data_IF_338439344197
#
_entry.id   IF_338439344197
#
_cell.length_a   1.000
_cell.length_b   1.000
_cell.length_c   1.000
_cell.angle_alpha   90.00
_cell.angle_beta   90.00
_cell.angle_gamma   90.00
#
_symmetry.space_group_name_H-M   'P 1'
#
loop_
_entity.id
_entity.type
_entity.pdbx_description
1 polymer ?
#
# COMPACT_ATOMS: atom_id res chain seq x y z
N UNK A 1 10.69 18.45 -28.23
CA UNK A 1 10.05 18.90 -27.04
C UNK A 1 9.55 17.61 -26.89
N UNK A 2 9.16 16.51 -25.63
CA UNK A 2 8.22 15.56 -25.48
C UNK A 2 7.16 16.32 -24.74
N UNK A 3 6.40 16.76 -25.04
CA UNK A 3 5.23 16.85 -24.66
C UNK A 3 4.56 15.67 -23.79
N UNK A 4 5.06 15.99 -22.39
CA UNK A 4 3.94 14.68 -21.48
C UNK A 4 3.27 15.38 -21.07
N UNK A 5 2.00 14.29 -20.95
CA UNK A 5 0.64 14.76 -20.54
C UNK A 5 0.35 13.75 -19.24
N UNK A 6 0.06 14.52 -18.40
CA UNK A 6 -1.11 13.51 -16.92
C UNK A 6 -1.71 12.44 -17.51
N UNK A 7 -1.18 11.42 -16.86
CA UNK A 7 -1.58 9.96 -17.35
C UNK A 7 -0.18 9.58 -17.99
N UNK A 8 0.47 9.59 -18.36
CA UNK A 8 1.49 8.95 -19.29
C UNK A 8 2.41 8.38 -17.98
N UNK A 9 2.54 7.11 -18.97
CA UNK A 9 3.46 6.29 -18.42
C UNK A 9 5.14 6.65 -18.64
N UNK A 10 5.96 6.70 -17.91
CA UNK A 10 7.32 7.24 -18.05
C UNK A 10 8.25 5.97 -17.03
N UNK A 11 9.45 6.38 -17.61
CA UNK A 11 10.53 5.76 -17.10
C UNK A 11 11.80 6.49 -16.45
N UNK A 12 12.48 6.94 -15.91
CA UNK A 12 13.96 7.78 -15.79
C UNK A 12 14.83 7.70 -16.08
N UNK A 13 15.56 7.90 -16.83
CA UNK A 13 16.90 7.77 -17.17
C UNK A 13 18.00 7.59 -16.52
N UNK A 14 18.25 8.65 -15.61
CA UNK A 14 19.23 8.91 -14.61
C UNK A 14 18.75 6.50 -13.52
N UNK A 15 17.89 6.48 -13.33
CA UNK A 15 17.64 5.38 -12.55
C UNK A 15 17.73 4.28 -13.44
N UNK A 16 18.35 4.19 -14.62
CA UNK A 16 18.46 3.34 -15.85
C UNK A 16 16.68 2.29 -16.11
N UNK A 17 15.74 3.46 -16.26
CA UNK A 17 14.62 2.72 -16.43
C UNK A 17 13.60 1.28 -15.99
N UNK A 18 14.27 1.38 -14.22
CA UNK A 18 14.21 0.48 -13.10
C UNK A 18 12.47 0.55 -12.80
N UNK A 19 12.27 1.56 -12.52
CA UNK A 19 10.53 1.57 -11.46
C UNK A 19 9.99 2.62 -13.47
N UNK A 20 8.20 2.19 -13.14
CA UNK A 20 7.80 2.93 -13.90
C UNK A 20 7.07 4.06 -12.92
N UNK A 21 6.58 4.82 -13.65
CA UNK A 21 5.72 5.77 -12.88
C UNK A 21 4.72 6.15 -13.85
N UNK A 22 3.29 6.98 -13.60
CA UNK A 22 2.65 7.69 -13.76
C UNK A 22 2.72 9.22 -14.09
N UNK A 23 2.44 9.83 -14.57
CA UNK A 23 2.70 11.76 -14.61
C UNK A 23 1.59 12.29 -13.75
N UNK A 24 1.54 12.66 -12.34
CA UNK A 24 0.14 13.03 -12.25
C UNK A 24 0.51 14.62 -11.81
N UNK A 25 1.34 15.39 -11.84
CA UNK A 25 1.90 16.92 -11.96
C UNK A 25 2.80 17.73 -12.71
N UNK A 26 2.73 18.42 -13.11
CA UNK A 26 3.86 19.68 -14.42
C UNK A 26 3.81 20.32 -13.56
N UNK A 27 5.09 21.13 -13.32
CA UNK A 27 5.09 22.30 -12.60
C UNK A 27 5.92 22.99 -13.94
N UNK A 28 5.81 24.25 -13.95
CA UNK A 28 6.68 24.98 -15.08
C UNK A 28 7.80 26.19 -13.91
N UNK A 29 8.57 25.79 -14.00
CA UNK A 29 9.59 26.21 -12.52
C UNK A 29 10.68 27.31 -13.89
N UNK A 30 10.19 27.88 -14.99
CA UNK A 30 10.39 28.94 -16.00
C UNK A 30 12.04 28.49 -16.71
N UNK A 31 12.82 27.47 -16.14
CA UNK A 31 13.99 26.74 -16.56
C UNK A 31 13.50 25.30 -17.58
N UNK A 32 13.11 24.46 -16.63
CA UNK A 32 12.32 23.47 -17.31
C UNK A 32 10.83 23.00 -15.90
N UNK A 33 10.15 21.94 -16.98
CA UNK A 33 9.40 21.36 -16.21
C UNK A 33 9.79 20.04 -15.16
N UNK A 34 9.10 20.61 -13.99
CA UNK A 34 9.81 19.71 -12.71
C UNK A 34 8.38 18.80 -12.92
N UNK A 35 8.48 17.44 -13.33
CA UNK A 35 6.90 16.71 -13.02
C UNK A 35 7.19 15.36 -12.27
N UNK A 36 5.99 15.55 -11.47
CA UNK A 36 5.97 14.65 -10.25
C UNK A 36 5.28 13.35 -10.84
N UNK A 37 5.92 12.23 -10.20
CA UNK A 37 5.56 11.01 -10.48
C UNK A 37 5.09 9.98 -9.63
N UNK A 38 4.24 9.16 -9.52
CA UNK A 38 3.75 8.32 -8.98
C UNK A 38 4.21 6.39 -8.97
N UNK A 39 4.60 5.82 -8.83
CA UNK A 39 5.12 4.44 -9.19
C UNK A 39 3.98 3.63 -9.42
N UNK A 40 3.49 3.17 -10.73
CA UNK A 40 2.58 2.20 -10.72
C UNK A 40 2.15 1.00 -10.50
N UNK A 41 3.15 0.44 -9.71
CA UNK A 41 3.71 -0.71 -9.11
C UNK A 41 4.19 -0.62 -7.59
N UNK A 42 4.95 0.29 -7.42
CA UNK A 42 5.40 0.24 -6.61
C UNK A 42 4.91 1.64 -5.40
N UNK A 43 4.72 1.37 -4.33
CA UNK A 43 4.19 2.67 -3.30
C UNK A 43 5.00 3.69 -3.26
N UNK A 44 5.48 4.90 -4.28
CA UNK A 44 6.88 5.41 -4.24
C UNK A 44 5.95 6.60 -5.53
N UNK A 45 6.44 8.43 -4.86
CA UNK A 45 6.37 8.91 -4.96
C UNK A 45 7.42 9.57 -5.53
N UNK A 46 8.04 10.70 -6.84
CA UNK A 46 9.29 11.16 -7.12
C UNK A 46 8.92 12.79 -7.44
N UNK A 47 9.47 13.40 -7.93
CA UNK A 47 9.61 14.46 -8.91
C UNK A 47 11.23 14.61 -9.69
N UNK A 48 10.87 15.13 -10.39
CA UNK A 48 12.00 14.85 -11.60
C UNK A 48 11.92 15.38 -12.96
N UNK A 49 13.07 16.10 -13.66
CA UNK A 49 12.92 16.98 -14.86
C UNK A 49 12.67 16.44 -15.81
N UNK A 50 11.99 17.32 -16.82
CA UNK A 50 11.08 16.59 -17.77
C UNK A 50 12.49 15.93 -19.20
N UNK A 51 13.45 16.61 -18.65
CA UNK A 51 14.73 15.68 -19.61
C UNK A 51 15.36 14.27 -18.95
N UNK A 52 14.86 14.20 -17.63
CA UNK A 52 15.21 12.66 -17.19
C UNK A 52 13.93 11.83 -17.69
N UNK A 53 12.83 11.91 -18.64
CA UNK A 53 11.84 11.16 -19.01
C UNK A 53 11.95 10.44 -20.17
N UNK A 54 11.54 9.12 -19.93
CA UNK A 54 11.10 9.18 -21.21
C UNK A 54 9.59 8.08 -21.04
N UNK A 55 8.92 8.28 -22.03
CA UNK A 55 7.36 7.87 -22.16
C UNK A 55 7.71 6.09 -22.53
N UNK A 56 6.91 5.35 -22.15
CA UNK A 56 7.15 4.07 -21.93
C UNK A 56 6.06 3.34 -22.93
N UNK A 57 6.48 2.49 -24.11
CA UNK A 57 5.20 1.97 -24.82
C UNK A 57 4.13 1.20 -24.21
N UNK A 58 2.96 0.97 -24.31
CA UNK A 58 2.26 0.07 -24.05
C UNK A 58 2.22 -1.21 -23.75
N UNK A 59 3.52 -1.92 -24.54
CA UNK A 59 4.06 -3.36 -24.22
C UNK A 59 4.88 -3.52 -23.32
N UNK A 60 5.71 -2.65 -23.07
CA UNK A 60 6.71 -2.71 -21.85
C UNK A 60 5.63 -2.17 -20.63
N UNK A 61 4.51 -1.43 -20.73
CA UNK A 61 4.06 -1.19 -19.31
C UNK A 61 3.32 -2.59 -19.00
N UNK A 62 2.97 -3.20 -20.18
CA UNK A 62 2.15 -4.50 -19.48
C UNK A 62 3.08 -5.79 -19.19
N UNK A 63 4.24 -5.85 -19.93
CA UNK A 63 5.39 -6.71 -19.99
C UNK A 63 5.73 -6.47 -18.09
N UNK A 64 6.21 -5.56 -17.43
CA UNK A 64 6.67 -4.54 -16.10
C UNK A 64 5.24 -5.23 -15.43
N UNK A 65 4.42 -4.94 -15.81
CA UNK A 65 3.01 -5.28 -14.48
C UNK A 65 2.69 -6.76 -14.70
N UNK A 66 2.80 -7.32 -15.55
CA UNK A 66 3.04 -8.86 -15.01
C UNK A 66 4.09 -9.10 -14.56
N UNK A 67 5.11 -8.79 -15.03
CA UNK A 67 6.48 -9.28 -14.30
C UNK A 67 6.16 -8.98 -12.53
N UNK A 68 5.64 -7.81 -12.27
CA UNK A 68 5.85 -7.52 -10.64
C UNK A 68 4.66 -8.31 -10.56
N UNK A 69 3.77 -8.64 -10.96
CA UNK A 69 2.13 -9.29 -10.80
C UNK A 69 2.76 -11.07 -10.46
N UNK A 70 3.65 -11.10 -11.08
CA UNK A 70 4.38 -12.52 -10.58
C UNK A 70 5.18 -12.91 -9.40
N UNK A 71 5.98 -11.84 -9.31
CA UNK A 71 7.06 -11.84 -8.18
C UNK A 71 5.96 -11.50 -6.83
N UNK A 72 4.53 -10.72 -6.99
CA UNK A 72 3.86 -10.89 -5.89
C UNK A 72 2.98 -12.33 -5.45
N UNK A 73 2.98 -13.27 -6.58
CA UNK A 73 2.30 -14.30 -6.90
C UNK A 73 3.42 -15.51 -5.98
N UNK A 74 4.47 -15.47 -6.48
CA UNK A 74 5.49 -16.27 -6.06
C UNK A 74 5.34 -16.03 -4.55
N UNK A 75 5.60 -14.58 -4.44
CA UNK A 75 5.47 -14.40 -2.49
C UNK A 75 4.52 -15.03 -1.77
N UNK A 76 3.38 -14.60 -2.37
CA UNK A 76 2.12 -15.30 -2.08
C UNK A 76 2.32 -16.83 -1.73
N UNK A 77 2.48 -17.37 -2.33
CA UNK A 77 2.15 -18.73 -2.99
C UNK A 77 3.68 -19.31 -1.66
N UNK A 78 4.56 -18.88 -1.17
CA UNK A 78 5.39 -18.99 -0.63
C UNK A 78 4.75 -18.27 0.51
N UNK A 79 4.32 -18.15 1.32
CA UNK A 79 3.66 -17.47 2.68
C UNK A 79 2.41 -18.62 2.73
N UNK A 80 1.91 -19.27 1.68
CA UNK A 80 0.78 -20.34 1.74
C UNK A 80 1.59 -21.46 2.15
N UNK A 81 2.74 -22.14 1.53
CA UNK A 81 3.57 -22.95 1.96
C UNK A 81 4.03 -23.00 3.03
N UNK A 82 4.46 -21.83 3.62
CA UNK A 82 5.29 -21.78 4.98
C UNK A 82 4.05 -21.42 6.04
N UNK A 83 2.95 -20.83 6.20
CA UNK A 83 1.78 -21.00 7.04
C UNK A 83 0.73 -22.40 7.09
N UNK A 84 0.99 -22.85 6.00
CA UNK A 84 0.43 -24.46 6.17
C UNK A 84 1.34 -25.62 6.73
N UNK A 85 2.49 -24.90 6.85
CA UNK A 85 3.65 -25.86 7.03
C UNK A 85 4.27 -25.45 9.17
N UNK A 86 3.55 -24.30 9.46
CA UNK A 86 3.54 -23.60 10.71
C UNK A 86 2.28 -24.18 11.66
N UNK A 87 0.99 -24.30 10.61
CA UNK A 87 -0.25 -24.87 10.95
C UNK A 87 0.21 -26.57 11.53
N UNK A 88 1.31 -27.52 10.71
CA UNK A 88 1.45 -28.65 11.40
C UNK A 88 2.26 -29.02 11.99
N UNK A 89 2.99 -27.51 12.65
CA UNK A 89 3.97 -27.36 13.81
C UNK A 89 2.79 -26.96 15.07
N UNK A 90 2.01 -26.32 14.99
CA UNK A 90 1.37 -25.83 15.75
C UNK A 90 0.16 -26.62 16.45
N UNK A 91 -0.02 -27.91 15.53
CA UNK A 91 -1.34 -28.90 15.97
C UNK A 91 -0.25 -30.00 16.91
N UNK A 92 1.24 -29.39 16.37
CA UNK A 92 2.16 -31.18 17.60
C UNK A 92 2.50 -30.05 18.70
N UNK A 93 2.41 -28.97 18.81
CA UNK A 93 2.50 -28.33 20.18
C UNK A 93 1.80 -28.55 21.45
N UNK A 94 2.62 -28.70 22.28
CA UNK A 94 1.93 -29.32 23.45
C UNK A 94 1.29 -28.12 24.49
N UNK A 95 0.03 -28.10 24.79
CA UNK A 95 -0.72 -27.15 25.34
C UNK A 95 -0.04 -26.22 26.33
N UNK A 96 0.53 -26.17 27.06
CA UNK A 96 0.98 -25.48 27.77
C UNK A 96 1.81 -24.15 27.16
N UNK A 97 1.96 -24.39 25.92
CA UNK A 97 2.75 -23.38 25.25
C UNK A 97 2.25 -22.44 24.62
N UNK A 98 0.47 -22.72 24.80
CA UNK A 98 0.06 -21.49 23.56
C UNK A 98 -0.61 -20.63 23.99
N UNK A 99 0.01 -20.09 25.14
CA UNK A 99 -0.50 -19.26 26.50
C UNK A 99 0.21 -17.85 25.92
N UNK A 100 0.79 -17.82 25.18
CA UNK A 100 1.59 -16.24 24.95
C UNK A 100 1.17 -15.65 23.85
N UNK A 101 0.40 -16.30 22.66
CA UNK A 101 0.22 -15.25 21.69
C UNK A 101 -1.26 -15.20 21.03
N UNK A 102 -2.23 -15.96 22.31
CA UNK A 102 -3.44 -15.57 21.46
C UNK A 102 -4.27 -15.10 23.44
N UNK A 103 -5.10 -14.30 23.10
CA UNK A 103 -6.29 -13.67 24.04
C UNK A 103 -6.87 -14.89 24.64
N UNK A 104 -6.91 -15.16 25.68
CA UNK A 104 -7.51 -15.87 27.02
C UNK A 104 -9.18 -16.10 26.94
N UNK A 105 -9.69 -16.82 25.67
CA UNK A 105 -10.78 -16.97 25.54
C UNK A 105 -11.58 -17.88 26.03
N UNK A 106 -11.72 -18.12 27.20
CA UNK A 106 -12.24 -19.69 27.57
C UNK A 106 -13.12 -20.31 26.23
N UNK A 107 -13.24 -20.40 26.00
CA UNK A 107 -15.08 -20.57 24.51
C UNK A 107 -14.34 -20.54 23.70
N UNK A 108 -13.01 -20.47 22.83
CA UNK A 108 -12.53 -21.15 21.57
C UNK A 108 -12.27 -22.56 21.06
N UNK A 109 -13.20 -23.56 21.80
CA UNK A 109 -12.90 -24.59 21.63
C UNK A 109 -13.64 -25.02 19.90
N UNK A 110 -14.26 -24.61 19.19
CA UNK A 110 -15.01 -24.78 17.98
C UNK A 110 -15.31 -23.26 17.18
N UNK A 111 -14.17 -22.36 17.17
CA UNK A 111 -14.39 -21.36 16.12
C UNK A 111 -13.08 -21.77 15.01
N UNK A 112 -13.53 -23.04 14.39
CA UNK A 112 -12.83 -23.01 13.13
C UNK A 112 -13.10 -21.41 12.36
N UNK A 113 -12.56 -20.22 12.18
CA UNK A 113 -12.93 -19.43 11.31
C UNK A 113 -13.55 -19.71 10.12
N UNK A 114 -14.47 -20.01 9.74
CA UNK A 114 -15.54 -20.63 8.37
C UNK A 114 -15.09 -19.36 7.12
N UNK A 115 -15.27 -17.76 7.81
CA UNK A 115 -15.08 -16.81 6.77
C UNK A 115 -13.59 -15.96 7.12
N UNK A 116 -13.08 -15.19 6.10
CA UNK A 116 -12.37 -13.93 6.32
C UNK A 116 -13.17 -13.32 7.11
N UNK A 117 -12.47 -12.40 8.40
CA UNK A 117 -13.19 -11.11 8.43
C UNK A 117 -13.60 -10.17 7.66
N UNK A 118 -14.43 -8.87 8.32
CA UNK A 118 -14.42 -7.95 7.21
C UNK A 118 -13.59 -7.12 7.32
N UNK A 119 -12.44 -6.63 6.12
CA UNK A 119 -11.71 -5.45 6.25
C UNK A 119 -12.60 -3.96 6.16
N UNK A 120 -11.69 -3.29 6.76
CA UNK A 120 -12.41 -1.45 6.45
C UNK A 120 -10.98 -0.92 5.99
N UNK A 121 -10.82 -0.56 4.88
CA UNK A 121 -9.50 -0.07 4.54
C UNK A 121 -9.86 1.24 3.76
N UNK A 122 -8.83 2.37 4.94
CA UNK A 122 -8.99 3.49 4.27
C UNK A 122 -7.80 3.85 4.06
N UNK A 123 -7.22 3.99 2.79
CA UNK A 123 -6.01 5.03 2.31
C UNK A 123 -6.24 6.31 1.52
N UNK A 124 -5.06 6.99 1.80
CA UNK A 124 -4.21 8.52 1.40
C UNK A 124 -4.74 8.34 -0.41
N UNK A 125 -4.64 7.17 -0.81
CA UNK A 125 -3.91 6.94 -2.28
C UNK A 125 -5.34 6.13 -3.27
N UNK A 126 -6.15 6.38 -4.01
CA UNK A 126 -7.11 6.11 -4.71
C UNK A 126 -6.69 4.68 -5.61
N UNK A 127 -5.72 5.09 -6.14
CA UNK A 127 -5.06 4.28 -7.51
C UNK A 127 -4.76 2.52 -6.48
N UNK A 128 -3.81 3.03 -5.62
CA UNK A 128 -3.81 1.88 -4.59
C UNK A 128 -4.30 1.68 -4.07
N UNK A 129 -5.52 1.89 -3.35
CA UNK A 129 -6.80 1.19 -2.59
C UNK A 129 -7.80 0.55 -4.14
N UNK A 130 -7.96 1.02 -4.99
CA UNK A 130 -8.21 0.29 -6.06
C UNK A 130 -7.75 -1.05 -6.32
N UNK A 131 -6.43 -0.94 -6.26
CA UNK A 131 -5.60 -1.55 -6.48
C UNK A 131 -5.76 -3.45 -5.37
N UNK A 132 -5.59 -2.76 -4.12
CA UNK A 132 -6.08 -3.38 -3.05
C UNK A 132 -7.52 -4.06 -3.19
N UNK A 133 -8.74 -3.39 -3.58
CA UNK A 133 -9.92 -3.61 -3.85
C UNK A 133 -10.03 -5.23 -4.75
N UNK A 134 -8.97 -4.78 -5.54
CA UNK A 134 -9.80 -5.79 -6.73
C UNK A 134 -8.68 -6.99 -6.30
N UNK A 135 -8.05 -7.00 -5.40
CA UNK A 135 -7.14 -8.44 -5.09
C UNK A 135 -8.08 -8.79 -3.82
N UNK A 136 -8.31 -7.83 -3.04
CA UNK A 136 -9.50 -8.31 -2.07
C UNK A 136 -10.50 -9.31 -2.42
N UNK A 137 -11.62 -8.79 -3.93
CA UNK A 137 -12.91 -9.50 -4.50
C UNK A 137 -11.73 -10.32 -5.34
N UNK A 138 -11.09 -10.13 -5.85
CA UNK A 138 -10.30 -11.76 -6.48
C UNK A 138 -9.82 -12.78 -5.76
N UNK A 139 -9.92 -12.71 -4.21
CA UNK A 139 -9.48 -13.68 -3.19
C UNK A 139 -10.84 -14.08 -2.14
N UNK A 140 -11.65 -13.11 -2.34
CA UNK A 140 -13.26 -13.42 -1.20
C UNK A 140 -12.77 -12.90 -0.09
N UNK A 141 -12.57 -12.03 0.11
CA UNK A 141 -12.05 -10.96 1.29
C UNK A 141 -13.54 -9.94 1.18
N UNK A 142 -14.28 -10.29 2.03
CA UNK A 142 -15.31 -8.90 2.50
C UNK A 142 -14.52 -7.52 2.53
N UNK A 143 -14.16 -6.48 2.00
CA UNK A 143 -13.57 -5.30 2.28
C UNK A 143 -14.44 -3.98 1.65
N UNK A 144 -14.57 -3.12 2.61
CA UNK A 144 -14.75 -1.83 2.49
C UNK A 144 -13.86 -0.53 2.42
N UNK A 145 -13.59 -0.30 0.93
CA UNK A 145 -12.18 0.69 0.83
C UNK A 145 -12.57 1.73 0.57
N UNK A 146 -12.40 2.73 1.19
CA UNK A 146 -12.39 4.58 1.22
C UNK A 146 -11.29 5.06 1.34
N UNK A 147 -11.40 5.95 0.25
CA UNK A 147 -9.99 6.93 -0.10
C UNK A 147 -9.73 8.47 1.03
N UNK A 148 -9.42 8.62 1.81
CA UNK A 148 -9.63 9.71 2.95
C UNK A 148 -8.30 9.70 3.09
N UNK A 149 -7.83 11.31 2.16
CA UNK A 149 -6.54 11.60 2.80
C UNK A 149 -6.09 11.47 4.25
N UNK A 150 -4.30 11.13 4.21
CA UNK A 150 -3.97 11.12 5.67
C UNK A 150 -4.65 12.03 6.64
N UNK A 151 -4.77 13.36 6.65
CA UNK A 151 -4.67 14.37 7.57
C UNK A 151 -6.29 14.41 7.61
N UNK A 152 -7.21 13.89 6.56
CA UNK A 152 -8.54 13.81 7.21
C UNK A 152 -8.97 11.99 8.09
N UNK A 153 -7.85 11.32 8.09
CA UNK A 153 -8.33 9.65 8.35
C UNK A 153 -8.42 10.04 10.23
N UNK A 154 -7.60 11.01 10.99
CA UNK A 154 -8.14 10.80 12.35
C UNK A 154 -9.47 10.88 12.64
N UNK A 155 -10.03 11.88 12.14
CA UNK A 155 -11.71 12.25 11.71
C UNK A 155 -13.14 11.81 11.42
N UNK A 156 -12.56 10.50 10.94
CA UNK A 156 -13.00 9.24 9.87
C UNK A 156 -13.12 8.44 10.44
N UNK A 157 -11.90 7.68 11.30
CA UNK A 157 -11.75 6.24 11.35
C UNK A 157 -12.59 5.51 13.03
N UNK A 158 -12.79 6.62 13.69
CA UNK A 158 -14.60 6.37 14.67
C UNK A 158 -15.01 5.87 14.54
N UNK A 159 -15.68 6.82 13.65
CA UNK A 159 -17.30 6.95 12.83
C UNK A 159 -17.22 5.71 11.78
N UNK A 160 -16.28 5.42 10.66
CA UNK A 160 -16.20 4.48 9.98
C UNK A 160 -16.54 2.90 10.76
N UNK A 161 -15.46 2.95 11.84
CA UNK A 161 -15.92 1.34 12.45
C UNK A 161 -16.87 1.17 13.37
N UNK A 162 -17.73 2.41 13.56
CA UNK A 162 -18.75 2.14 14.27
C UNK A 162 -19.74 1.55 13.01
N UNK A 163 -20.18 2.52 12.13
CA UNK A 163 -20.75 1.97 10.64
C UNK A 163 -20.52 1.12 10.06
N UNK A 164 -19.52 0.47 10.20
CA UNK A 164 -19.39 -0.69 9.01
C UNK A 164 -19.00 -2.38 10.03
N UNK A 165 -18.67 -2.15 11.40
CA UNK A 165 -17.92 -2.87 12.10
C UNK A 165 -17.41 -4.13 11.79
N UNK A 166 -16.03 -3.67 11.14
CA UNK A 166 -14.97 -4.38 10.57
C UNK A 166 -14.67 -4.83 11.52
N UNK A 167 -13.93 -6.52 11.18
CA UNK A 167 -13.05 -7.56 12.19
C UNK A 167 -11.55 -6.99 12.06
N UNK A 168 -11.19 -5.89 10.85
CA UNK A 168 -9.71 -5.43 10.25
C UNK A 168 -9.99 -4.78 10.22
N UNK A 169 -9.23 -3.49 10.64
CA UNK A 169 -8.95 -2.26 10.02
C UNK A 169 -7.21 -2.28 9.51
N UNK A 170 -7.57 -1.71 7.99
CA UNK A 170 -6.15 -1.31 7.45
C UNK A 170 -6.01 0.06 7.24
N UNK A 171 -5.31 0.99 7.60
CA UNK A 171 -4.74 2.10 7.65
C UNK A 171 -3.76 2.27 6.87
N UNK A 172 -4.11 2.90 5.61
CA UNK A 172 -2.40 3.14 4.65
C UNK A 172 -2.55 4.83 3.88
N UNK A 173 -1.02 5.08 4.27
CA UNK A 173 -1.05 6.01 3.48
C UNK A 173 -0.08 6.71 3.23
N UNK A 174 0.90 7.79 2.00
CA UNK A 174 1.94 8.06 2.01
C UNK A 174 2.44 8.70 3.25
N UNK A 175 3.44 8.48 3.31
CA UNK A 175 4.71 9.71 4.01
C UNK A 175 6.01 9.92 3.49
N UNK A 176 6.48 11.01 4.10
CA UNK A 176 7.51 11.55 3.22
C UNK A 176 8.49 12.35 4.65
N UNK A 177 9.71 12.82 4.50
CA UNK A 177 10.47 13.91 5.40
C UNK A 177 10.73 14.98 4.51
N UNK A 178 10.68 15.91 5.17
CA UNK A 178 10.54 17.28 4.79
C UNK A 178 11.88 17.78 4.39
N UNK A 179 11.70 18.29 3.11
CA UNK A 179 13.07 18.58 2.55
C UNK A 179 14.46 18.89 3.63
N UNK A 180 13.88 20.34 4.61
CA UNK A 180 15.23 20.58 5.56
C UNK A 180 15.18 20.19 6.46
N UNK A 181 14.30 18.66 6.90
CA UNK A 181 14.19 18.18 8.34
C UNK A 181 15.55 17.13 8.14
N UNK A 182 16.46 17.10 9.52
CA UNK A 182 17.37 16.11 9.05
C UNK A 182 17.26 15.36 10.41
N UNK A 183 16.33 15.90 11.63
CA UNK A 183 16.03 15.11 12.82
C UNK A 183 14.87 13.76 12.53
N UNK A 184 15.43 12.68 11.98
CA UNK A 184 15.01 11.49 11.40
C UNK A 184 14.16 10.78 12.90
N UNK A 185 14.48 11.37 14.02
CA UNK A 185 13.77 10.97 15.29
C UNK A 185 12.46 11.88 15.82
N UNK A 186 12.14 13.41 14.97
CA UNK A 186 11.47 14.16 15.05
C UNK A 186 10.35 13.83 14.26
N UNK A 187 8.74 13.54 14.81
CA UNK A 187 7.81 13.29 14.13
C UNK A 187 7.37 14.17 13.12
N UNK A 188 7.61 15.53 13.66
CA UNK A 188 7.35 16.52 12.65
C UNK A 188 8.68 16.91 11.40
N UNK A 189 9.32 15.84 11.62
CA UNK A 189 10.20 16.15 9.94
C UNK A 189 8.97 15.33 9.22
N UNK A 190 8.14 14.56 9.14
CA UNK A 190 7.04 13.61 8.49
C UNK A 190 5.98 14.30 8.12
N UNK A 191 5.89 14.43 6.85
CA UNK A 191 4.76 14.93 6.22
C UNK A 191 3.28 14.44 7.01
N UNK A 192 3.35 13.12 7.32
CA UNK A 192 1.82 12.16 7.37
C UNK A 192 2.10 11.78 8.79
N UNK A 193 3.01 11.38 9.05
CA UNK A 193 3.20 10.03 10.27
C UNK A 193 2.07 10.93 11.17
N UNK A 194 2.16 12.29 11.87
CA UNK A 194 1.75 13.04 12.85
C UNK A 194 -0.10 12.19 13.22
N UNK A 195 -0.37 12.05 11.46
CA UNK A 195 -2.16 11.94 11.32
C UNK A 195 -2.02 10.76 11.36
N UNK A 196 -1.44 9.64 11.16
CA UNK A 196 -1.08 8.53 11.52
C UNK A 196 -1.61 7.77 12.55
N UNK A 197 -0.50 8.62 13.90
CA UNK A 197 -0.66 8.49 14.98
C UNK A 197 -2.14 9.08 15.94
N UNK A 198 -2.65 10.00 15.37
CA UNK A 198 -4.10 10.20 15.88
C UNK A 198 -4.96 9.63 15.20
N UNK A 199 -4.95 8.53 14.16
CA UNK A 199 -6.12 7.64 13.72
C UNK A 199 -5.84 6.59 14.61
N UNK A 200 -5.01 6.16 15.27
CA UNK A 200 -4.82 4.83 15.83
C UNK A 200 -4.81 4.45 17.23
#
# INVERSE_FOLDING_TARGET
MANFKIGDIVARKSYGYDIFFKVVDIKDNGKENIITLKGISYRIQADAPESDLVVQPESKVRAYKEEVYRDCQRKLNYAKTYGARSQTYATRMPPWLKKGFYRDTANEREQSFKRPGKVLHLDGDQDYLETCMKEYKKRGIDAIGKHIPEREQPSYVYRLLQENKPDILVLTGHDGISKDQKNYSNINSYVNSRYFIEAV
#
